data_IF_176100636847
#
_entry.id   IF_176100636847
#
_cell.length_a   1.000
_cell.length_b   1.000
_cell.length_c   1.000
_cell.angle_alpha   90.00
_cell.angle_beta   90.00
_cell.angle_gamma   90.00
#
_symmetry.space_group_name_H-M   'P 1'
#
loop_
_entity.id
_entity.type
_entity.pdbx_description
1 polymer ?
#
# COMPACT_ATOMS: atom_id res chain seq x y z
N UNK A 1 0.55 -6.13 0.21
CA UNK A 1 -0.02 -5.80 1.89
C UNK A 1 -0.38 -6.52 2.85
N UNK A 2 -0.49 -6.64 4.27
CA UNK A 2 -0.74 -7.71 4.90
C UNK A 2 0.02 -7.28 6.22
N UNK A 3 -0.22 -8.06 7.15
CA UNK A 3 0.63 -7.80 8.34
C UNK A 3 1.36 -9.21 9.27
N UNK A 4 1.20 -10.22 8.43
CA UNK A 4 1.88 -11.56 8.96
C UNK A 4 3.58 -11.19 8.70
N UNK A 5 4.23 -11.38 10.02
CA UNK A 5 5.76 -11.18 9.50
C UNK A 5 6.18 -12.47 8.66
N UNK A 6 6.00 -13.97 8.93
CA UNK A 6 6.44 -15.02 8.12
C UNK A 6 5.98 -14.46 6.78
N UNK A 7 4.55 -14.38 6.27
CA UNK A 7 4.68 -14.22 4.39
C UNK A 7 5.45 -12.98 4.30
N UNK A 8 5.68 -11.91 5.50
CA UNK A 8 6.38 -10.58 4.70
C UNK A 8 8.17 -11.47 4.47
N UNK A 9 8.71 -12.18 5.65
CA UNK A 9 9.93 -12.70 5.26
C UNK A 9 9.99 -13.51 3.89
N UNK A 10 9.06 -14.22 3.61
CA UNK A 10 8.81 -14.54 2.02
C UNK A 10 8.82 -14.18 0.82
N UNK A 11 8.00 -13.02 0.96
CA UNK A 11 7.98 -11.54 -0.23
C UNK A 11 9.30 -10.67 -0.20
N UNK A 12 10.14 -10.83 0.80
CA UNK A 12 11.03 -10.19 1.00
C UNK A 12 12.33 -10.97 0.08
N UNK A 13 12.39 -12.29 0.47
CA UNK A 13 13.18 -13.14 -0.67
C UNK A 13 13.24 -13.06 -2.17
N UNK A 14 11.77 -12.90 -2.57
CA UNK A 14 11.59 -12.24 -4.08
C UNK A 14 12.17 -11.29 -4.70
N UNK A 15 12.97 -10.00 -3.57
CA UNK A 15 13.35 -8.73 -4.15
C UNK A 15 12.58 -7.99 -5.35
N UNK A 16 11.11 -8.17 -5.38
CA UNK A 16 10.30 -7.25 -6.31
C UNK A 16 9.52 -6.39 -5.48
N UNK A 17 9.82 -6.35 -4.32
CA UNK A 17 8.47 -5.49 -3.86
C UNK A 17 9.69 -4.00 -3.84
N UNK A 18 8.43 -2.95 -3.38
CA UNK A 18 9.27 -1.59 -3.33
C UNK A 18 8.61 -0.96 -2.10
N UNK A 19 7.90 -1.82 -1.08
CA UNK A 19 7.12 -1.27 0.31
C UNK A 19 6.20 -2.16 0.54
N UNK A 20 5.73 -1.76 1.92
CA UNK A 20 4.63 -3.21 2.75
C UNK A 20 3.89 -1.86 3.23
N UNK A 21 2.11 -2.10 2.81
CA UNK A 21 1.64 -1.44 3.83
C UNK A 21 0.53 -2.56 4.36
N UNK A 22 0.01 -2.16 5.33
CA UNK A 22 -0.82 -2.84 6.46
C UNK A 22 -2.01 -2.02 6.73
N UNK A 23 -3.27 -2.87 6.92
CA UNK A 23 -4.73 -1.95 7.81
C UNK A 23 -5.04 -2.44 8.78
N UNK A 24 -5.63 -1.72 9.68
CA UNK A 24 -6.37 -2.40 10.79
C UNK A 24 -7.01 -3.80 11.01
N UNK A 25 -7.71 -4.29 9.62
CA UNK A 25 -8.03 -5.80 9.28
C UNK A 25 -7.13 -6.75 9.75
N UNK A 26 -5.61 -6.53 9.00
CA UNK A 26 -4.62 -7.52 9.00
C UNK A 26 -4.08 -7.30 10.13
N UNK A 27 -3.86 -6.26 10.66
CA UNK A 27 -3.35 -5.89 12.29
C UNK A 27 -3.75 -6.65 13.06
N UNK A 28 -5.21 -6.56 12.87
CA UNK A 28 -6.27 -7.31 14.32
C UNK A 28 -5.88 -8.76 14.17
N UNK A 29 -6.27 -9.38 12.65
CA UNK A 29 -6.03 -10.88 12.62
C UNK A 29 -4.88 -11.49 13.11
N UNK A 30 -3.36 -10.15 12.85
CA UNK A 30 -2.38 -11.06 13.16
C UNK A 30 -2.19 -10.81 14.74
N UNK A 31 -2.62 -10.13 15.49
CA UNK A 31 -2.68 -9.84 16.69
C UNK A 31 -3.37 -11.06 17.34
N UNK A 32 -4.50 -11.50 17.09
CA UNK A 32 -5.14 -12.38 17.42
C UNK A 32 -4.27 -13.75 17.48
N UNK A 33 -3.34 -13.85 16.29
CA UNK A 33 -3.01 -14.94 16.51
C UNK A 33 -1.14 -15.17 17.57
N UNK A 34 -0.76 -14.25 17.29
CA UNK A 34 0.46 -14.02 18.00
C UNK A 34 0.07 -13.46 19.62
N UNK A 35 -0.56 -13.07 19.82
CA UNK A 35 -1.11 -12.27 21.15
C UNK A 35 -0.16 -11.02 21.64
N UNK A 36 0.79 -10.44 20.52
CA UNK A 36 1.18 -8.93 20.76
C UNK A 36 0.22 -7.97 20.39
N UNK A 37 0.61 -6.33 20.60
CA UNK A 37 -0.50 -5.32 20.96
C UNK A 37 -0.02 -4.49 19.56
N UNK A 38 -0.62 -3.54 19.38
CA UNK A 38 -0.55 -3.00 17.86
C UNK A 38 0.78 -2.64 17.57
N UNK A 39 1.56 -1.48 18.26
CA UNK A 39 2.71 -1.29 18.01
C UNK A 39 3.99 -2.28 18.47
N UNK A 40 3.82 -3.17 19.20
CA UNK A 40 4.64 -4.30 18.65
C UNK A 40 4.68 -5.14 17.40
N UNK A 41 3.62 -5.46 17.17
CA UNK A 41 3.40 -5.93 15.69
C UNK A 41 4.24 -4.62 14.55
N UNK A 42 3.70 -3.71 14.84
CA UNK A 42 4.37 -2.81 13.58
C UNK A 42 5.53 -2.80 13.75
N UNK A 43 6.73 -2.60 14.89
CA UNK A 43 7.94 -2.73 14.97
C UNK A 43 8.69 -4.18 14.63
N UNK A 44 7.53 -5.10 14.81
CA UNK A 44 8.06 -6.61 14.60
C UNK A 44 8.14 -6.58 12.95
N UNK A 45 7.25 -5.73 12.09
CA UNK A 45 7.32 -5.51 10.93
C UNK A 45 8.13 -4.44 10.14
N UNK A 46 8.37 -3.31 10.97
CA UNK A 46 9.51 -2.82 10.84
C UNK A 46 10.74 -2.90 10.54
N UNK A 47 11.47 -4.18 12.00
CA UNK A 47 12.52 -4.77 11.73
C UNK A 47 13.07 -5.21 10.55
N UNK A 48 11.90 -6.22 9.82
CA UNK A 48 11.70 -6.58 8.73
C UNK A 48 12.23 -6.02 7.35
N UNK A 49 11.56 -4.95 7.30
CA UNK A 49 11.52 -3.84 6.55
C UNK A 49 13.04 -3.36 6.51
N UNK A 50 13.80 -3.25 7.34
CA UNK A 50 14.79 -2.59 7.74
C UNK A 50 15.68 -3.69 7.05
N UNK A 51 15.83 -4.66 7.47
CA UNK A 51 16.88 -5.49 7.14
C UNK A 51 17.00 -6.00 6.05
N UNK A 52 15.68 -5.86 5.07
CA UNK A 52 15.84 -6.01 4.06
C UNK A 52 16.77 -4.82 3.62
N UNK A 53 18.11 -5.42 2.53
CA UNK A 53 19.09 -4.66 2.41
C UNK A 53 19.51 -4.29 0.49
N UNK A 54 18.72 -4.71 -0.17
CA UNK A 54 18.87 -4.43 -1.06
C UNK A 54 18.26 -3.16 -2.03
N UNK A 55 17.31 -2.24 -0.88
CA UNK A 55 16.58 -1.40 -1.90
C UNK A 55 15.82 -0.48 -0.65
N UNK A 56 15.83 0.85 -0.49
CA UNK A 56 14.81 1.28 0.78
C UNK A 56 13.55 1.38 0.56
N UNK A 57 12.92 0.51 1.77
CA UNK A 57 11.75 0.08 0.93
C UNK A 57 10.54 0.99 2.14
N UNK A 58 9.36 1.70 1.38
CA UNK A 58 8.35 2.04 2.59
C UNK A 58 7.79 1.67 2.96
N UNK A 59 7.09 2.01 4.17
CA UNK A 59 6.56 1.54 5.16
C UNK A 59 5.36 2.37 5.65
N UNK A 60 3.95 1.70 4.64
CA UNK A 60 2.61 2.49 5.23
C UNK A 60 1.80 1.62 6.72
N UNK A 61 1.67 2.43 7.64
CA UNK A 61 0.84 1.94 8.85
C UNK A 61 -0.68 2.71 9.15
N UNK A 62 -1.39 2.29 9.43
CA UNK A 62 -2.78 2.82 9.77
C UNK A 62 -3.00 3.33 10.69
N UNK A 63 -3.35 4.79 11.34
CA UNK A 63 -4.31 5.02 12.74
C UNK A 63 -5.26 4.13 12.89
N UNK A 64 -5.71 4.19 13.70
CA UNK A 64 -6.85 3.17 14.91
C UNK A 64 -8.44 4.02 14.65
N UNK A 65 -7.75 5.42 15.26
CA UNK A 65 -9.13 6.62 15.88
C UNK A 65 -9.71 6.91 14.47
N UNK A 66 -10.79 7.04 14.63
CA UNK A 66 -11.80 7.69 13.74
C UNK A 66 -11.98 9.31 13.97
N UNK A 67 -11.52 9.62 15.17
CA UNK A 67 -11.56 10.90 15.68
C UNK A 67 -10.53 11.82 15.48
N UNK A 68 -10.72 13.30 14.81
CA UNK A 68 -9.34 14.02 14.07
C UNK A 68 -8.46 14.41 15.23
N UNK A 69 -8.73 14.53 16.43
CA UNK A 69 -7.41 15.27 17.65
C UNK A 69 -6.66 13.88 17.92
N UNK A 70 -7.61 12.77 18.55
CA UNK A 70 -6.81 11.36 18.25
C UNK A 70 -6.07 10.84 17.06
N UNK A 71 -6.52 10.65 15.99
CA UNK A 71 -5.89 10.71 14.72
C UNK A 71 -4.84 11.20 14.95
N UNK A 72 -4.11 12.64 15.56
CA UNK A 72 -3.38 13.49 15.17
C UNK A 72 -2.19 13.03 16.43
N UNK A 73 -2.42 12.57 17.62
CA UNK A 73 -1.93 12.08 18.51
C UNK A 73 -1.27 10.77 18.60
N UNK A 74 -1.99 9.94 17.85
CA UNK A 74 -1.95 8.37 17.59
C UNK A 74 -0.42 8.42 16.58
N UNK A 75 -0.83 9.39 15.23
CA UNK A 75 0.08 9.88 14.19
C UNK A 75 1.44 9.72 14.65
N UNK A 76 1.16 11.30 15.42
CA UNK A 76 2.61 11.62 16.13
C UNK A 76 3.32 10.68 16.71
N UNK A 77 2.78 9.68 17.50
CA UNK A 77 3.60 8.68 18.63
C UNK A 77 3.77 7.79 17.16
N UNK A 78 3.29 6.99 16.54
CA UNK A 78 3.44 6.02 15.72
C UNK A 78 4.72 6.56 14.85
N UNK A 79 4.89 8.07 14.43
CA UNK A 79 5.82 8.35 13.33
C UNK A 79 7.25 8.52 14.28
N UNK A 80 7.15 8.76 15.68
CA UNK A 80 8.25 8.95 16.45
C UNK A 80 8.76 7.64 17.01
N UNK A 81 8.03 6.48 17.33
CA UNK A 81 8.14 5.10 17.15
C UNK A 81 9.16 4.75 15.99
N UNK A 82 8.52 4.69 15.17
CA UNK A 82 8.60 3.67 13.56
C UNK A 82 9.51 4.67 12.35
N UNK A 83 9.83 5.72 12.42
CA UNK A 83 9.93 6.54 11.68
C UNK A 83 11.13 6.60 11.41
N UNK A 84 12.54 6.16 12.32
CA UNK A 84 14.23 5.94 12.79
C UNK A 84 14.75 5.42 11.34
N UNK A 85 15.53 5.65 10.45
CA UNK A 85 15.84 4.94 8.88
C UNK A 85 14.88 4.15 8.07
N UNK A 86 13.75 4.83 8.20
CA UNK A 86 12.67 3.96 7.20
C UNK A 86 11.65 5.11 6.70
N UNK A 87 10.91 4.82 5.54
CA UNK A 87 10.41 5.64 4.51
C UNK A 87 9.10 5.52 5.24
N UNK A 88 8.75 5.55 5.97
CA UNK A 88 7.36 5.82 7.00
C UNK A 88 6.30 6.67 5.95
N UNK A 89 5.14 6.35 5.88
CA UNK A 89 3.74 6.92 6.05
C UNK A 89 3.11 6.31 6.98
N UNK A 90 2.32 7.32 7.31
CA UNK A 90 0.50 7.21 8.45
C UNK A 90 -0.16 7.11 7.13
N UNK A 91 -0.59 5.82 7.09
CA UNK A 91 -2.12 6.16 6.89
C UNK A 91 -3.23 6.38 7.49
N UNK A 92 -4.12 7.51 6.57
CA UNK A 92 -5.23 8.34 7.60
C UNK A 92 -6.15 7.63 6.73
N UNK A 93 -7.96 7.22 7.25
CA UNK A 93 -8.50 7.09 6.37
C UNK A 93 -9.40 8.59 5.70
N UNK A 94 -9.10 9.11 4.54
CA UNK A 94 -10.14 9.83 4.33
C UNK A 94 -11.45 10.67 4.12
N UNK A 95 -11.64 11.43 5.21
CA UNK A 95 -13.30 11.82 5.31
C UNK A 95 -13.43 13.63 4.90
N UNK A 96 -14.30 14.01 5.18
CA UNK A 96 -14.47 15.61 5.72
C UNK A 96 -13.92 15.59 7.38
N UNK A 97 -14.12 15.08 8.02
CA UNK A 97 -14.01 15.44 9.70
C UNK A 97 -11.84 14.86 9.61
N UNK A 98 -11.60 14.17 9.00
CA UNK A 98 -10.10 13.39 9.16
C UNK A 98 -9.61 14.56 8.40
N UNK A 99 -9.95 15.16 7.32
CA UNK A 99 -8.67 16.26 6.74
C UNK A 99 -8.02 17.07 7.47
N UNK A 100 -8.64 17.52 8.71
CA UNK A 100 -8.07 18.63 8.98
C UNK A 100 -6.87 17.85 10.14
N UNK A 101 -7.04 16.78 10.41
CA UNK A 101 -5.87 15.61 11.35
C UNK A 101 -4.73 15.73 10.22
N UNK A 102 -5.06 15.79 8.95
CA UNK A 102 -4.37 14.94 7.97
C UNK A 102 -3.50 16.59 7.61
N UNK A 103 -4.12 17.72 6.95
CA UNK A 103 -3.31 19.11 6.93
C UNK A 103 -2.23 19.27 8.82
N UNK A 104 -2.69 19.03 9.92
CA UNK A 104 -2.20 18.86 10.72
C UNK A 104 -0.76 18.42 10.89
N UNK A 105 -1.01 16.96 10.09
CA UNK A 105 0.33 15.90 10.34
C UNK A 105 1.38 16.49 8.95
N UNK A 106 0.53 16.85 7.79
CA UNK A 106 1.80 17.86 6.99
C UNK A 106 2.49 19.01 7.54
N UNK A 107 2.21 19.30 8.23
CA UNK A 107 2.63 20.99 8.44
C UNK A 107 3.45 20.61 9.69
N UNK A 108 3.62 19.40 10.20
CA UNK A 108 4.40 18.52 11.42
C UNK A 108 5.59 17.28 10.40
N UNK A 109 5.25 17.65 9.00
CA UNK A 109 5.98 16.95 8.11
C UNK A 109 5.94 15.51 7.88
N UNK A 110 5.29 14.79 8.84
CA UNK A 110 4.80 13.49 8.64
C UNK A 110 3.93 13.19 7.52
N UNK A 111 4.67 12.31 6.79
CA UNK A 111 4.76 11.67 5.44
C UNK A 111 3.12 11.54 5.53
N UNK A 112 1.99 11.53 4.74
CA UNK A 112 0.48 10.79 4.53
C UNK A 112 0.37 9.69 3.31
N UNK A 113 -0.22 8.40 3.71
CA UNK A 113 -0.73 8.10 3.07
C UNK A 113 -2.34 8.13 3.33
N UNK A 114 -2.94 9.00 1.84
CA UNK A 114 -4.22 9.31 2.41
C UNK A 114 -5.16 7.74 1.84
N UNK A 115 -5.97 7.19 2.67
CA UNK A 115 -6.65 5.71 2.37
C UNK A 115 -8.25 5.75 2.26
N UNK A 116 -8.58 4.80 2.04
CA UNK A 116 -10.39 4.53 1.57
C UNK A 116 -10.94 5.62 0.74
N UNK A 117 -9.78 5.92 -0.49
CA UNK A 117 -10.24 6.50 -1.65
C UNK A 117 -11.25 6.01 -2.60
N UNK A 118 -12.26 6.77 -2.96
CA UNK A 118 -12.79 6.04 -3.93
C UNK A 118 -13.87 6.74 -5.35
N UNK A 119 -12.84 8.27 -4.85
CA UNK A 119 -13.19 8.93 -5.66
C UNK A 119 -12.51 10.41 -6.42
N UNK A 120 -12.69 10.73 -7.31
CA UNK A 120 -11.61 12.04 -8.17
C UNK A 120 -11.47 13.09 -7.53
N UNK A 121 -12.53 13.58 -7.00
CA UNK A 121 -12.46 14.39 -6.01
C UNK A 121 -11.67 14.51 -4.50
N UNK A 122 -11.80 13.22 -4.14
CA UNK A 122 -11.08 12.68 -2.69
C UNK A 122 -9.67 12.44 -3.04
N UNK A 123 -9.00 12.02 -4.29
CA UNK A 123 -7.43 12.00 -4.64
C UNK A 123 -7.19 13.12 -4.88
N UNK A 124 -8.25 13.92 -5.62
CA UNK A 124 -7.53 15.21 -6.05
C UNK A 124 -6.82 16.27 -4.79
N UNK A 125 -8.14 16.27 -3.41
CA UNK A 125 -7.75 16.82 -2.39
C UNK A 125 -6.87 16.49 -1.39
N UNK A 126 -6.86 15.17 -1.44
CA UNK A 126 -5.49 14.81 -0.55
C UNK A 126 -4.11 14.83 -1.44
N UNK A 127 -3.95 14.62 -2.84
CA UNK A 127 -3.16 15.48 -3.36
C UNK A 127 -3.08 16.86 -3.06
N UNK A 128 -3.56 17.65 -3.17
CA UNK A 128 -3.49 19.10 -3.50
C UNK A 128 -3.03 19.57 -1.88
N UNK A 129 -3.36 18.90 -0.50
CA UNK A 129 -3.22 18.87 0.76
C UNK A 129 -1.63 18.08 0.89
N UNK A 130 -1.02 17.61 0.17
CA UNK A 130 0.48 17.60 0.13
C UNK A 130 1.02 16.03 0.71
N UNK A 131 -0.16 14.97 0.92
CA UNK A 131 -0.30 13.95 1.04
C UNK A 131 0.67 12.71 -0.30
N UNK A 132 1.96 12.56 0.33
CA UNK A 132 2.25 11.44 -0.07
C UNK A 132 1.86 10.05 -1.12
N UNK A 133 1.14 9.37 -0.59
CA UNK A 133 0.14 8.55 -1.19
C UNK A 133 -1.16 9.12 -1.11
N UNK A 134 -2.05 9.15 -2.28
CA UNK A 134 -3.18 8.54 -2.76
C UNK A 134 -3.89 7.04 -3.04
N UNK A 135 -4.11 6.41 -2.05
CA UNK A 135 -4.64 5.12 -2.07
C UNK A 135 -6.11 4.78 -2.10
N UNK A 136 -6.44 4.04 -3.43
CA UNK A 136 -7.65 3.75 -4.07
C UNK A 136 -7.98 2.54 -3.16
N UNK A 137 -9.26 2.26 -3.63
CA UNK A 137 -9.68 1.22 -3.39
C UNK A 137 -10.65 0.09 -4.31
N UNK A 138 -9.64 -0.19 -5.69
CA UNK A 138 -10.29 -0.32 -6.94
C UNK A 138 -11.47 -1.33 -6.27
N UNK A 139 -11.42 -2.66 -5.40
CA UNK A 139 -12.48 -3.49 -4.94
C UNK A 139 -13.53 -2.85 -4.96
N UNK A 140 -13.25 -1.45 -3.93
CA UNK A 140 -14.77 -0.61 -3.44
C UNK A 140 -15.44 0.36 -4.30
N UNK A 141 -14.61 0.78 -5.25
CA UNK A 141 -15.07 1.16 -6.35
C UNK A 141 -15.87 0.46 -7.63
N UNK A 142 -15.28 -0.91 -8.03
CA UNK A 142 -15.81 -1.95 -8.57
C UNK A 142 -17.31 -2.59 -7.74
N UNK A 143 -17.84 -2.61 -6.82
CA UNK A 143 -18.79 -2.85 -5.57
C UNK A 143 -19.73 -1.39 -5.81
N UNK A 144 -19.20 -0.23 -6.14
CA UNK A 144 -20.30 0.47 -6.44
C UNK A 144 -20.65 0.67 -7.80
N UNK A 145 -20.55 0.18 -8.72
CA UNK A 145 -20.17 0.39 -10.23
C UNK A 145 -19.46 1.75 -10.99
N UNK A 146 -18.31 2.34 -10.17
CA UNK A 146 -17.40 3.22 -10.46
C UNK A 146 -16.36 2.52 -11.02
N UNK A 147 -15.72 3.27 -12.29
CA UNK A 147 -15.10 2.25 -13.22
C UNK A 147 -13.25 3.34 -12.07
N UNK A 148 -12.88 2.64 -12.00
CA UNK A 148 -11.47 2.71 -11.30
C UNK A 148 -10.22 3.59 -12.50
N UNK A 149 -10.57 3.04 -13.57
CA UNK A 149 -9.87 3.25 -14.09
C UNK A 149 -9.49 4.20 -15.12
N UNK A 150 -10.55 4.41 -15.37
CA UNK A 150 -10.93 6.25 -15.63
C UNK A 150 -11.02 7.40 -14.53
N UNK A 151 -10.94 7.17 -13.25
CA UNK A 151 -10.65 7.59 -12.21
C UNK A 151 -9.50 8.43 -11.38
N UNK A 152 -8.44 6.90 -11.69
CA UNK A 152 -7.22 6.85 -11.78
C UNK A 152 -6.39 7.56 -13.11
N UNK A 153 -6.73 7.63 -14.21
CA UNK A 153 -6.10 8.30 -15.42
C UNK A 153 -6.47 9.39 -15.27
N UNK A 154 -7.88 9.68 -14.79
CA UNK A 154 -7.96 11.41 -14.99
C UNK A 154 -6.98 12.31 -13.66
N UNK A 155 -7.20 11.57 -12.67
CA UNK A 155 -6.13 12.09 -11.64
C UNK A 155 -4.93 12.01 -12.43
N UNK A 156 -4.29 10.89 -12.56
CA UNK A 156 -2.67 11.13 -13.30
C UNK A 156 -2.59 11.77 -14.18
N UNK A 157 -3.21 12.39 -15.08
CA UNK A 157 -2.91 13.01 -15.45
C UNK A 157 -3.39 14.69 -15.20
N UNK A 158 -4.15 14.89 -14.43
CA UNK A 158 -4.40 16.09 -13.70
C UNK A 158 -2.90 17.02 -12.39
N UNK A 159 -2.57 15.32 -11.87
CA UNK A 159 -1.41 15.24 -11.21
C UNK A 159 0.22 15.70 -12.17
N UNK A 160 0.18 15.38 -13.19
CA UNK A 160 1.16 15.34 -14.16
C UNK A 160 0.97 16.91 -14.65
N UNK A 161 0.09 17.23 -15.26
CA UNK A 161 -0.32 18.99 -15.54
C UNK A 161 -0.02 19.85 -14.64
N UNK A 162 0.05 19.31 -13.20
CA UNK A 162 0.18 20.51 -12.18
C UNK A 162 1.66 20.32 -11.76
N UNK A 163 2.15 19.09 -11.94
CA UNK A 163 3.45 18.96 -11.84
C UNK A 163 3.59 18.10 -10.31
N UNK A 164 2.63 18.07 -10.13
CA UNK A 164 2.34 17.20 -8.58
C UNK A 164 2.56 15.67 -8.13
N UNK A 165 2.92 15.14 -9.18
CA UNK A 165 3.29 13.70 -9.27
C UNK A 165 4.78 13.01 -8.82
N UNK A 166 5.28 14.36 -8.89
CA UNK A 166 7.11 14.33 -7.88
C UNK A 166 6.43 14.04 -6.68
N UNK A 167 5.24 14.69 -5.70
CA UNK A 167 5.22 14.92 -4.35
C UNK A 167 3.88 14.09 -3.86
N UNK A 168 2.91 13.59 -4.63
CA UNK A 168 2.06 12.77 -4.44
C UNK A 168 1.99 11.34 -5.49
N UNK A 169 1.81 10.57 -4.88
CA UNK A 169 2.11 9.12 -5.83
C UNK A 169 0.67 8.04 -5.79
N UNK A 170 0.00 8.06 -6.41
CA UNK A 170 -1.15 7.04 -6.81
C UNK A 170 -0.94 5.45 -6.78
N UNK A 171 -1.28 5.18 -5.11
CA UNK A 171 -1.30 3.53 -5.27
C UNK A 171 -3.03 3.28 -5.27
N UNK A 172 -2.86 1.91 -5.48
CA UNK A 172 -4.04 1.09 -5.29
C UNK A 172 -3.84 -0.48 -4.97
N UNK A 173 -5.27 0.05 -4.10
CA UNK A 173 -5.20 -1.84 -3.18
C UNK A 173 -6.68 -2.27 -3.08
N UNK A 174 -7.27 -2.95 -2.13
CA UNK A 174 -8.03 -3.44 -2.52
C UNK A 174 -8.80 -4.97 -3.78
N UNK A 175 -7.60 -5.32 -3.63
CA UNK A 175 -6.89 -6.13 -5.43
C UNK A 175 -7.91 -7.51 -5.33
N UNK A 176 -8.73 -7.79 -5.90
CA UNK A 176 -9.41 -9.28 -5.56
C UNK A 176 -8.54 -9.85 -6.89
N UNK A 177 -8.24 -9.61 -7.87
CA UNK A 177 -8.29 -10.48 -9.01
C UNK A 177 -6.67 -10.05 -9.74
N UNK A 178 -5.89 -10.53 -9.98
CA UNK A 178 -4.01 -10.15 -10.75
C UNK A 178 -4.26 -9.78 -11.45
N UNK A 179 -5.16 -9.74 -12.54
CA UNK A 179 -5.58 -8.96 -13.72
C UNK A 179 -6.04 -7.38 -13.57
N UNK A 180 -6.13 -6.82 -12.29
CA UNK A 180 -6.41 -6.16 -11.68
C UNK A 180 -4.87 -5.10 -11.45
N UNK A 181 -4.01 -5.46 -11.46
CA UNK A 181 -2.65 -5.26 -11.24
C UNK A 181 -2.03 -4.72 -12.44
N UNK A 182 -1.70 -5.26 -13.49
CA UNK A 182 -2.07 -4.47 -14.49
C UNK A 182 -2.93 -3.14 -15.17
N UNK A 183 -4.21 -3.69 -15.25
CA UNK A 183 -5.17 -2.81 -15.30
C UNK A 183 -5.23 -1.41 -14.67
N UNK A 184 -4.38 -0.96 -13.13
CA UNK A 184 -4.02 -0.28 -12.53
C UNK A 184 -2.97 0.59 -12.84
N UNK A 185 -1.51 -0.60 -13.14
CA UNK A 185 -0.56 0.52 -13.81
C UNK A 185 -0.91 1.00 -15.29
N UNK A 186 -1.97 0.42 -16.30
CA UNK A 186 -1.91 1.43 -17.12
C UNK A 186 -3.11 2.37 -17.09
N UNK A 187 -3.56 2.30 -15.99
CA UNK A 187 -4.61 3.39 -15.83
C UNK A 187 -3.76 4.52 -15.10
N UNK A 188 -2.44 4.17 -14.58
CA UNK A 188 -1.73 5.64 -14.03
C UNK A 188 -1.51 5.36 -12.94
N UNK A 189 -1.52 4.40 -12.30
CA UNK A 189 -1.00 3.50 -10.80
C UNK A 189 0.53 4.27 -10.50
N UNK A 190 0.96 4.58 -9.52
CA UNK A 190 2.40 4.30 -9.68
C UNK A 190 3.01 3.11 -8.82
N UNK A 191 2.05 2.78 -7.77
CA UNK A 191 2.28 1.72 -6.72
C UNK A 191 0.83 1.04 -6.64
N UNK A 192 1.24 -0.37 -6.87
CA UNK A 192 0.21 -1.74 -6.25
C UNK A 192 0.45 -2.33 -5.34
N UNK A 193 -0.58 -2.30 -4.49
CA UNK A 193 -0.33 -3.22 -3.17
C UNK A 193 -1.29 -4.64 -3.10
N UNK A 194 -0.35 -5.42 -2.86
CA UNK A 194 -1.36 -7.00 -3.12
C UNK A 194 -0.84 -7.57 -1.74
N UNK A 195 -2.12 -9.05 -1.88
CA UNK A 195 -1.70 -9.67 -0.77
C UNK A 195 -0.80 -10.77 -0.73
N UNK A 196 -0.20 -11.28 -0.39
CA UNK A 196 1.14 -12.55 -0.36
C UNK A 196 0.66 -13.45 -1.19
N UNK A 197 -0.86 -13.89 -1.28
CA UNK A 197 -0.85 -15.31 -2.45
C UNK A 197 -1.69 -14.50 -4.03
N UNK A 198 -1.58 -13.17 -3.82
CA UNK A 198 -1.37 -13.12 -5.51
C UNK A 198 0.24 -12.72 -5.87
N UNK A 199 1.25 -12.51 -4.84
CA UNK A 199 1.99 -12.80 -5.72
C UNK A 199 2.43 -14.18 -6.44
N UNK A 200 2.16 -15.24 -5.82
CA UNK A 200 2.12 -16.72 -6.15
C UNK A 200 1.37 -16.36 -7.69
N UNK A 201 -0.25 -15.87 -7.36
CA UNK A 201 -1.11 -16.45 -8.75
C UNK A 201 -0.42 -15.69 -9.65
N UNK A 202 0.52 -14.24 -9.62
CA UNK A 202 1.28 -13.47 -10.28
C UNK A 202 2.33 -14.44 -11.22
N UNK A 203 2.90 -15.09 -10.44
CA UNK A 203 4.37 -15.84 -10.86
C UNK A 203 4.35 -16.82 -11.23
N UNK A 204 3.44 -17.91 -11.10
CA UNK A 204 2.55 -19.02 -11.64
C UNK A 204 1.79 -19.03 -12.55
N UNK A 205 2.03 -19.22 -13.86
CA UNK A 205 1.41 -19.10 -15.13
C UNK A 205 1.47 -20.35 -15.46
N UNK A 206 0.24 -20.86 -15.94
CA UNK A 206 0.23 -22.33 -16.48
C UNK A 206 1.35 -22.36 -17.39
N UNK A 207 1.36 -21.85 -18.45
CA UNK A 207 2.40 -22.08 -20.05
C UNK A 207 3.34 -21.53 -19.65
N UNK A 208 3.85 -21.20 -18.44
CA UNK A 208 5.29 -21.02 -18.16
C UNK A 208 5.80 -22.50 -17.63
N UNK A 209 4.95 -22.70 -16.69
CA UNK A 209 5.07 -23.98 -16.46
C UNK A 209 5.12 -24.96 -17.21
N UNK A 210 4.22 -25.15 -18.51
CA UNK A 210 4.00 -25.80 -19.19
C UNK A 210 5.60 -26.08 -20.09
N UNK A 211 6.07 -24.90 -19.98
CA UNK A 211 7.10 -24.66 -21.18
C UNK A 211 8.34 -25.24 -20.47
N UNK A 212 8.74 -24.84 -19.42
CA UNK A 212 9.46 -25.67 -18.28
C UNK A 212 10.06 -26.52 -18.11
N UNK A 213 9.16 -27.50 -18.34
CA UNK A 213 8.42 -28.85 -18.12
C UNK A 213 9.21 -29.95 -19.33
N UNK A 214 8.80 -28.81 -20.45
CA UNK A 214 8.61 -29.20 -22.20
C UNK A 214 10.64 -29.28 -21.76
N UNK A 215 11.31 -27.72 -21.90
CA UNK A 215 12.39 -28.00 -21.71
C UNK A 215 13.45 -29.26 -20.78
N UNK A 216 12.96 -29.13 -19.39
CA UNK A 216 13.36 -30.34 -18.51
C UNK A 216 13.49 -31.69 -19.00
N UNK A 217 12.07 -31.84 -20.06
CA UNK A 217 11.99 -33.04 -20.72
C UNK A 217 13.14 -33.47 -21.63
N UNK A 218 13.18 -32.35 -22.97
CA UNK A 218 13.73 -32.22 -24.05
C UNK A 218 15.58 -32.60 -23.38
N UNK A 219 15.84 -31.68 -22.39
CA UNK A 219 17.07 -31.50 -21.45
C UNK A 219 17.47 -33.48 -21.62
N UNK A 220 16.63 -33.88 -21.09
CA UNK A 220 16.77 -35.18 -20.26
C UNK A 220 16.74 -36.12 -21.46
N UNK A 221 16.71 -35.88 -22.80
CA UNK A 221 16.29 -36.82 -23.72
C UNK A 221 17.87 -36.92 -23.83
N UNK A 222 18.90 -38.39 -23.77
CA UNK A 222 19.49 -38.64 -24.39
C UNK A 222 19.88 -39.10 -25.86
#
# INVERSE_FOLDING_TARGET
>A
DGASTKELDEILKLGIISGVTTNLSFCKKQMNITGVNYLDLLQDIRKRVLSYNKKKLSYSVQVSSIISEEIVKEAVMLNENLSSKIDLKIKVPLSFENFKAIDQLINKEIKINATCVTSFLQGLAAANAGCSYVSFFWGKMTDEDIDPKKIISELKNLLIKNSLEKNCQILVGSIRQTKVIREAFVAGADIVTIQNDSFAKMLNQQKSTEANLLFQKDWNKK
#
